data_IF_629263978715
#
_entry.id   IF_629263978715
#
_cell.length_a   1.000
_cell.length_b   1.000
_cell.length_c   1.000
_cell.angle_alpha   90.00
_cell.angle_beta   90.00
_cell.angle_gamma   90.00
#
_symmetry.space_group_name_H-M   'P 1'
#
loop_
_entity.id
_entity.type
_entity.pdbx_description
1 polymer ?
#
# COMPACT_ATOMS: atom_id res chain seq x y z
N UNK A 1 -38.36 -12.62 -12.20
CA UNK A 1 -37.68 -11.40 -11.61
C UNK A 1 -36.39 -11.40 -12.08
N UNK A 2 -35.87 -10.16 -13.09
CA UNK A 2 -34.47 -10.09 -13.18
C UNK A 2 -33.75 -9.26 -11.74
N UNK A 3 -32.95 -9.91 -11.17
CA UNK A 3 -32.02 -9.82 -10.36
C UNK A 3 -31.42 -8.39 -10.26
N UNK A 4 -31.45 -8.12 -11.49
CA UNK A 4 -31.10 -6.20 -11.51
C UNK A 4 -31.57 -5.54 -11.25
N UNK A 5 -32.87 -5.71 -10.54
CA UNK A 5 -33.84 -4.75 -10.57
C UNK A 5 -34.36 -4.47 -8.60
N UNK A 6 -33.60 -5.30 -8.20
CA UNK A 6 -33.82 -5.52 -6.22
C UNK A 6 -33.19 -4.31 -5.97
N UNK A 7 -32.13 -3.41 -6.66
CA UNK A 7 -31.30 -2.45 -6.10
C UNK A 7 -30.42 -1.59 -7.27
N UNK A 8 -31.65 -0.33 -7.30
CA UNK A 8 -31.34 0.30 -8.44
C UNK A 8 -30.12 1.51 -8.26
N UNK A 9 -29.79 1.54 -7.06
CA UNK A 9 -28.52 2.44 -7.04
C UNK A 9 -27.25 1.52 -6.38
N UNK A 10 -27.53 0.25 -6.36
CA UNK A 10 -25.99 -0.23 -6.60
C UNK A 10 -25.19 -0.04 -7.70
N UNK A 11 -24.05 0.30 -7.76
CA UNK A 11 -23.27 0.23 -8.48
C UNK A 11 -22.18 -0.74 -8.39
N UNK A 12 -21.45 -2.12 -8.63
CA UNK A 12 -20.29 -2.45 -7.87
C UNK A 12 -19.24 -1.45 -7.98
N UNK A 13 -17.64 -1.89 -7.17
CA UNK A 13 -16.61 -1.26 -7.67
C UNK A 13 -15.95 -2.13 -8.81
N UNK A 14 -15.46 -1.31 -10.01
CA UNK A 14 -14.47 -1.72 -11.09
C UNK A 14 -13.48 -1.62 -11.07
N UNK A 15 -12.96 -0.44 -10.16
CA UNK A 15 -11.83 -0.01 -9.90
C UNK A 15 -10.65 -1.18 -8.65
N UNK A 16 -9.27 -1.31 -8.95
CA UNK A 16 -8.33 -1.64 -8.33
C UNK A 16 -8.93 -1.50 -6.63
N UNK A 17 -8.73 -2.17 -5.85
CA UNK A 17 -8.94 -1.78 -4.07
C UNK A 17 -7.73 -1.12 -3.84
N UNK A 18 -7.67 0.14 -3.32
CA UNK A 18 -6.32 1.25 -3.01
C UNK A 18 -6.12 1.23 -1.59
N UNK A 19 -5.57 2.10 -0.74
CA UNK A 19 -5.16 2.56 -0.01
C UNK A 19 -6.05 3.79 0.54
N UNK A 20 -6.70 4.62 -0.42
CA UNK A 20 -7.34 5.38 -0.60
C UNK A 20 -9.01 4.56 0.21
N UNK A 21 -9.50 3.83 -0.50
CA UNK A 21 -10.51 3.01 -0.20
C UNK A 21 -10.37 2.43 1.17
N UNK A 22 -9.47 1.93 1.87
CA UNK A 22 -9.07 1.40 2.92
C UNK A 22 -9.41 2.54 4.31
N UNK A 23 -8.25 3.40 4.01
CA UNK A 23 -8.29 4.55 4.91
C UNK A 23 -9.07 5.58 4.76
N UNK A 24 -9.97 5.43 4.89
CA UNK A 24 -11.89 6.54 4.92
C UNK A 24 -12.12 8.16 6.03
N UNK A 25 -10.77 8.04 6.89
CA UNK A 25 -10.52 9.11 7.59
C UNK A 25 -9.54 9.59 6.99
N UNK A 26 -9.22 10.91 7.99
CA UNK A 26 -7.95 11.72 7.58
C UNK A 26 -6.70 10.78 8.12
N UNK A 27 -5.83 10.14 7.62
CA UNK A 27 -4.76 9.79 8.18
C UNK A 27 -3.29 10.55 8.12
N UNK A 28 -2.83 10.20 8.89
CA UNK A 28 -1.01 10.72 8.55
C UNK A 28 -0.58 9.76 7.37
N UNK A 29 -0.87 8.96 6.87
CA UNK A 29 -0.33 8.18 5.65
C UNK A 29 -0.67 9.28 4.29
N UNK A 30 -1.91 9.77 4.24
CA UNK A 30 -1.77 11.12 3.09
C UNK A 30 -0.76 11.93 3.28
N UNK A 31 -0.64 12.40 4.67
CA UNK A 31 0.22 14.17 4.67
C UNK A 31 1.46 13.56 4.53
N UNK A 32 1.95 12.28 4.50
CA UNK A 32 3.30 11.93 4.48
C UNK A 32 3.51 11.57 2.67
N UNK A 33 2.55 11.16 2.34
CA UNK A 33 2.87 10.57 1.23
C UNK A 33 2.84 11.65 0.10
N UNK A 34 2.02 12.89 0.73
CA UNK A 34 1.49 14.25 -0.24
C UNK A 34 2.80 15.26 0.29
N UNK A 35 3.52 15.16 0.91
CA UNK A 35 5.08 15.47 1.17
C UNK A 35 6.05 14.95 0.91
N UNK A 36 6.00 13.67 0.26
CA UNK A 36 7.11 12.99 -0.87
C UNK A 36 6.74 13.36 -2.01
N UNK A 37 5.33 13.24 -2.33
CA UNK A 37 4.90 13.26 -4.09
C UNK A 37 4.93 12.22 -4.79
N UNK A 38 4.59 12.50 -6.16
CA UNK A 38 4.92 11.45 -7.00
C UNK A 38 5.77 10.41 -7.22
N UNK A 39 5.82 9.37 -7.76
CA UNK A 39 7.18 8.07 -7.73
C UNK A 39 7.65 8.78 -8.67
N UNK A 40 8.93 9.65 -8.58
CA UNK A 40 9.59 10.07 -9.64
C UNK A 40 11.16 9.56 -9.55
N UNK A 41 11.60 9.94 -10.42
CA UNK A 41 13.58 10.07 -10.41
C UNK A 41 13.91 11.18 -9.25
N UNK A 42 13.41 12.47 -9.24
CA UNK A 42 13.52 13.56 -8.69
C UNK A 42 13.56 13.47 -7.10
N UNK A 43 12.37 12.32 -6.92
CA UNK A 43 11.91 11.91 -5.57
C UNK A 43 12.89 10.84 -4.65
N UNK A 44 13.04 10.41 -5.92
CA UNK A 44 14.17 9.14 -4.83
C UNK A 44 14.49 8.68 -4.00
N UNK A 45 15.40 9.86 -3.91
CA UNK A 45 16.31 9.87 -2.56
C UNK A 45 15.52 10.05 -1.30
N UNK A 46 14.73 10.99 -1.23
CA UNK A 46 13.00 11.19 -0.48
C UNK A 46 12.77 10.08 0.13
N UNK A 47 11.63 9.79 -0.80
CA UNK A 47 11.25 7.80 -1.06
C UNK A 47 12.05 7.18 -0.18
N UNK A 48 12.90 6.96 -0.62
CA UNK A 48 13.88 6.11 -0.08
C UNK A 48 14.27 5.97 1.64
N UNK A 49 14.84 7.77 1.64
CA UNK A 49 14.53 8.56 3.23
C UNK A 49 13.06 8.44 4.15
N UNK A 50 12.01 8.50 3.37
CA UNK A 50 11.27 7.74 4.20
C UNK A 50 10.75 6.68 4.70
N UNK A 51 11.00 5.46 3.54
CA UNK A 51 10.93 3.93 3.41
C UNK A 51 11.93 3.67 5.13
N UNK A 52 13.48 4.09 4.67
CA UNK A 52 13.61 3.94 6.18
C UNK A 52 13.11 3.98 7.14
N UNK A 53 13.03 5.63 7.35
CA UNK A 53 12.42 5.90 8.54
C UNK A 53 11.14 5.22 8.96
N UNK A 54 10.15 4.91 8.02
CA UNK A 54 8.98 4.38 8.74
C UNK A 54 9.07 2.71 8.82
N UNK A 55 9.95 2.31 7.89
CA UNK A 55 10.32 0.69 8.13
C UNK A 55 10.75 0.28 9.25
N UNK A 56 11.80 1.01 9.90
CA UNK A 56 12.21 0.90 11.54
C UNK A 56 11.08 1.23 12.62
N UNK A 57 10.01 1.93 11.82
CA UNK A 57 9.10 2.65 12.83
C UNK A 57 8.26 1.60 12.87
N UNK A 58 7.32 1.28 11.86
CA UNK A 58 6.94 -0.74 11.70
C UNK A 58 6.97 -1.50 12.56
N UNK A 59 8.82 -1.93 12.20
CA UNK A 59 9.54 -3.10 13.26
C UNK A 59 9.08 -2.43 14.48
N UNK A 60 8.69 -1.86 15.33
CA UNK A 60 8.57 -1.13 16.54
C UNK A 60 7.00 -0.86 16.68
N UNK A 61 6.31 -0.52 15.91
CA UNK A 61 5.52 -1.09 15.93
C UNK A 61 3.89 -1.53 14.60
N UNK A 62 4.37 -2.82 14.90
CA UNK A 62 3.49 -3.70 13.65
C UNK A 62 1.77 -3.36 13.79
N UNK A 63 1.33 -4.31 12.94
CA UNK A 63 -0.17 -3.81 12.61
C UNK A 63 -0.20 -5.52 13.73
N UNK A 64 -1.59 -5.76 14.03
CA UNK A 64 -2.15 -6.90 14.73
C UNK A 64 -3.15 -7.74 13.91
N UNK A 65 -3.45 -8.53 14.47
CA UNK A 65 -4.60 -9.10 13.81
C UNK A 65 -5.31 -9.47 14.75
N UNK A 66 -6.92 -9.28 14.65
CA UNK A 66 -7.95 -9.10 15.56
C UNK A 66 -9.10 -10.14 14.88
N UNK A 67 -9.69 -10.57 16.03
CA UNK A 67 -11.25 -11.37 14.76
C UNK A 67 -12.12 -10.75 14.21
N UNK A 68 -12.62 -11.09 12.94
CA UNK A 68 -12.90 -10.70 11.85
C UNK A 68 -14.25 -10.52 12.60
N UNK A 69 -15.40 -9.74 11.77
CA UNK A 69 -16.95 -9.73 11.59
C UNK A 69 -17.26 -10.67 10.79
N UNK A 70 -17.30 -12.13 10.36
CA UNK A 70 -17.15 -12.85 8.89
C UNK A 70 -18.59 -12.68 8.29
N UNK A 71 -20.09 -12.06 9.06
CA UNK A 71 -21.25 -11.94 8.63
C UNK A 71 -20.98 -10.60 7.81
N UNK A 72 -19.73 -9.87 7.91
CA UNK A 72 -19.99 -8.68 6.90
C UNK A 72 -18.58 -9.07 6.04
N UNK A 73 -18.38 -10.31 6.28
CA UNK A 73 -17.41 -10.86 5.22
C UNK A 73 -15.66 -10.69 5.18
N UNK A 74 -15.55 -10.48 6.78
CA UNK A 74 -14.63 -10.03 7.37
C UNK A 74 -13.61 -11.88 7.32
N UNK A 75 -12.16 -12.32 7.39
CA UNK A 75 -11.81 -13.23 7.40
C UNK A 75 -11.70 -13.72 8.94
N UNK A 76 -12.00 -14.47 9.53
CA UNK A 76 -11.89 -14.82 11.23
C UNK A 76 -11.00 -14.31 11.99
N UNK A 77 -9.57 -13.96 11.17
CA UNK A 77 -8.61 -13.73 11.87
C UNK A 77 -8.35 -11.99 11.05
N UNK A 78 -9.05 -11.24 11.05
CA UNK A 78 -8.49 -9.88 10.00
C UNK A 78 -7.46 -9.47 10.45
N UNK A 79 -6.79 -8.80 9.96
CA UNK A 79 -5.23 -7.91 10.06
C UNK A 79 -5.83 -6.38 9.69
N UNK A 80 -4.64 -5.94 11.03
CA UNK A 80 -4.99 -4.48 10.67
C UNK A 80 -3.60 -3.65 10.63
N UNK A 81 -2.79 -3.34 9.22
CA UNK A 81 -1.75 -2.67 9.59
C UNK A 81 -1.77 -1.75 10.41
N UNK A 82 -0.45 -1.43 10.93
CA UNK A 82 -0.23 0.26 11.63
C UNK A 82 -0.10 1.23 10.16
N UNK A 83 -0.23 2.17 10.11
CA UNK A 83 0.22 3.67 9.36
C UNK A 83 1.68 3.45 9.00
N UNK A 84 2.54 2.95 9.66
CA UNK A 84 3.96 2.88 9.60
C UNK A 84 4.39 1.62 8.22
N UNK A 85 3.19 0.50 8.67
CA UNK A 85 3.44 -0.54 7.72
C UNK A 85 2.77 -0.13 6.45
N UNK A 86 1.72 0.75 6.28
CA UNK A 86 0.68 1.06 4.84
C UNK A 86 2.11 2.10 4.58
N UNK A 87 2.96 2.69 4.65
CA UNK A 87 3.79 4.17 4.10
C UNK A 87 4.91 2.69 3.57
N UNK A 88 5.40 1.86 4.92
CA UNK A 88 6.08 0.67 4.11
C UNK A 88 6.04 0.11 3.02
N UNK A 89 4.89 -0.49 2.23
CA UNK A 89 4.11 -0.98 1.36
C UNK A 89 4.39 0.27 0.23
N UNK A 90 3.39 1.35 0.79
CA UNK A 90 3.39 2.56 -1.06
C UNK A 90 4.53 3.14 -1.21
N UNK A 91 5.48 3.07 -0.11
CA UNK A 91 6.70 3.61 -0.54
C UNK A 91 7.58 2.49 -1.03
N UNK A 92 7.55 1.41 -0.96
CA UNK A 92 8.67 0.19 -1.31
C UNK A 92 7.79 0.13 -3.00
N UNK A 93 6.58 0.26 -3.24
CA UNK A 93 5.90 0.12 -4.46
C UNK A 93 6.10 1.51 -5.44
N UNK A 94 6.24 2.75 -4.86
CA UNK A 94 7.11 4.16 -5.56
C UNK A 94 8.75 3.41 -5.80
N UNK A 95 9.33 3.12 -4.74
CA UNK A 95 10.89 2.60 -5.09
C UNK A 95 10.70 1.60 -6.48
N UNK A 96 10.03 0.52 -6.11
CA UNK A 96 9.94 -0.43 -7.11
C UNK A 96 9.39 0.17 -8.35
N UNK A 97 8.36 1.00 -8.89
CA UNK A 97 7.74 1.30 -10.24
C UNK A 97 9.14 2.22 -10.62
N UNK A 98 9.63 3.50 -9.44
CA UNK A 98 10.60 4.62 -10.39
C UNK A 98 12.09 3.42 -10.48
N UNK A 99 11.77 2.59 -9.82
CA UNK A 99 13.39 1.91 -10.33
C UNK A 99 13.52 0.61 -11.95
N UNK A 100 12.34 0.04 -11.90
CA UNK A 100 11.67 -0.51 -13.36
C UNK A 100 11.39 0.53 -14.26
N UNK A 101 11.05 1.40 -14.21
CA UNK A 101 11.46 2.31 -15.28
C UNK A 101 12.69 2.63 -15.94
N UNK A 102 13.91 2.16 -15.53
CA UNK A 102 14.95 2.49 -16.12
C UNK A 102 15.69 1.00 -16.15
N UNK A 103 16.50 1.26 -17.14
CA UNK A 103 17.49 -0.10 -17.34
C UNK A 103 18.88 -0.17 -16.38
N UNK A 104 19.40 -1.27 -15.95
CA UNK A 104 20.49 -1.02 -15.27
C UNK A 104 21.15 -0.06 -15.33
N UNK A 105 21.65 0.53 -16.43
CA UNK A 105 22.85 1.11 -16.91
C UNK A 105 22.50 2.52 -16.54
N UNK A 106 21.58 3.21 -16.95
CA UNK A 106 20.34 4.21 -16.45
C UNK A 106 20.41 4.72 -15.08
N UNK A 107 19.80 3.77 -14.11
CA UNK A 107 20.04 3.53 -13.01
C UNK A 107 21.66 3.56 -12.54
N UNK A 108 22.49 3.15 -12.69
CA UNK A 108 23.30 3.48 -12.54
C UNK A 108 24.29 4.76 -12.95
N UNK A 109 24.01 5.35 -13.93
CA UNK A 109 24.11 6.94 -14.08
C UNK A 109 23.36 7.71 -13.26
N UNK A 110 21.91 7.71 -12.62
CA UNK A 110 20.70 8.50 -11.91
C UNK A 110 21.59 8.07 -10.69
N UNK A 111 22.00 6.90 -9.87
CA UNK A 111 22.34 7.01 -8.55
C UNK A 111 24.11 7.94 -8.51
N UNK A 112 25.04 7.98 -9.21
CA UNK A 112 25.97 8.60 -9.41
C UNK A 112 25.48 10.05 -9.20
N UNK A 113 24.77 10.43 -10.66
CA UNK A 113 24.02 11.82 -10.18
C UNK A 113 23.39 12.05 -9.16
N UNK A 114 22.80 11.35 -8.51
CA UNK A 114 21.72 11.70 -7.51
C UNK A 114 22.55 11.44 -5.54
N UNK A 115 23.44 10.69 -6.01
CA UNK A 115 24.44 9.82 -5.06
C UNK A 115 23.46 9.52 -3.95
N UNK A 116 22.62 8.66 -4.39
CA UNK A 116 21.96 7.54 -3.98
C UNK A 116 22.73 6.03 -3.87
N UNK A 117 22.88 5.48 -2.72
CA UNK A 117 23.58 4.02 -2.52
C UNK A 117 22.97 3.08 -3.03
N UNK A 118 24.08 1.96 -3.28
CA UNK A 118 23.31 0.91 -3.84
C UNK A 118 23.19 0.17 -2.87
N UNK A 119 21.74 -0.35 -2.38
CA UNK A 119 20.94 -1.18 -1.08
C UNK A 119 20.11 -1.80 -1.91
N UNK A 120 20.13 -3.02 -0.74
CA UNK A 120 18.63 -3.67 -0.67
C UNK A 120 17.62 -3.08 0.19
N UNK A 121 16.43 -2.87 -0.33
CA UNK A 121 15.52 -2.97 0.65
C UNK A 121 14.47 -4.37 0.39
N UNK A 122 13.75 -4.42 1.39
CA UNK A 122 12.20 -5.73 1.11
C UNK A 122 11.36 -4.77 1.80
N UNK A 123 10.19 -5.21 1.59
CA UNK A 123 8.85 -4.82 2.37
C UNK A 123 7.88 -5.81 1.79
N UNK A 124 7.18 -6.27 3.09
CA UNK A 124 5.89 -7.38 2.74
C UNK A 124 4.45 -6.03 2.12
N UNK A 125 4.03 -6.42 0.88
CA UNK A 125 3.09 -5.61 0.49
C UNK A 125 1.58 -5.74 0.86
N UNK A 126 1.01 -4.89 1.33
CA UNK A 126 -0.34 -4.84 1.53
C UNK A 126 -1.20 -4.60 0.76
N UNK A 127 -1.95 -5.49 0.49
CA UNK A 127 -3.19 -5.33 -0.02
C UNK A 127 -4.83 -5.39 0.44
N UNK A 128 -5.50 -4.58 -0.43
CA UNK A 128 -6.95 -4.32 -0.24
C UNK A 128 -8.20 -5.31 -0.77
N UNK A 129 -9.06 -5.61 -0.02
CA UNK A 129 -9.93 -6.39 -0.58
C UNK A 129 -10.91 -5.61 0.04
N UNK A 130 -12.20 -5.42 -1.23
CA UNK A 130 -13.38 -5.20 -0.32
C UNK A 130 -14.68 -6.60 -0.91
N UNK A 131 -15.72 -6.10 0.31
CA UNK A 131 -16.90 -7.15 0.53
C UNK A 131 -18.49 -6.20 0.45
N UNK A 132 -19.15 -6.47 -0.74
CA UNK A 132 -20.35 -5.63 -1.10
C UNK A 132 -21.50 -6.82 0.05
N UNK A 133 -21.52 -5.97 0.97
CA UNK A 133 -23.12 -6.64 1.68
C UNK A 133 -24.37 -6.01 1.89
N UNK A 134 -25.03 -6.58 1.09
CA UNK A 134 -26.27 -6.35 0.36
C UNK A 134 -26.97 -6.15 2.36
N UNK A 135 -27.53 -4.56 1.92
CA UNK A 135 -27.99 -3.85 3.07
C UNK A 135 -27.43 -3.20 4.12
N UNK A 136 -25.54 -3.14 4.06
CA UNK A 136 -25.07 -2.90 4.78
C UNK A 136 -23.94 -2.92 4.00
N UNK A 137 -23.85 -2.28 2.82
CA UNK A 137 -22.53 -1.63 2.14
C UNK A 137 -21.36 -2.22 1.77
N UNK A 138 -20.97 -1.52 1.58
CA UNK A 138 -19.36 -1.89 1.13
C UNK A 138 -18.28 -2.11 2.11
N UNK A 139 -17.36 -2.89 2.38
CA UNK A 139 -16.52 -2.81 3.78
C UNK A 139 -15.45 -2.95 2.65
N UNK A 140 -14.08 -2.69 3.34
CA UNK A 140 -12.40 -2.83 2.87
C UNK A 140 -11.90 -3.40 3.93
N UNK A 141 -11.24 -4.73 3.54
CA UNK A 141 -10.08 -5.64 4.63
C UNK A 141 -8.40 -5.43 4.16
N UNK A 142 -7.81 -4.94 4.86
CA UNK A 142 -6.21 -5.45 4.04
C UNK A 142 -5.61 -6.76 4.72
N UNK A 143 -4.65 -6.91 3.37
CA UNK A 143 -3.95 -8.33 3.76
C UNK A 143 -2.43 -8.19 3.58
N UNK A 144 -1.57 -9.04 4.20
CA UNK A 144 -0.30 -8.67 4.00
C UNK A 144 0.40 -10.15 3.16
N UNK A 145 0.96 -9.54 2.26
CA UNK A 145 1.36 -10.64 1.50
C UNK A 145 2.57 -11.14 2.37
N UNK A 146 2.26 -12.87 2.14
CA UNK A 146 3.33 -13.90 2.68
C UNK A 146 4.77 -13.82 2.25
N UNK A 147 4.91 -12.84 1.06
CA UNK A 147 6.45 -13.14 0.51
C UNK A 147 7.07 -11.63 0.79
N UNK A 148 8.11 -11.40 0.92
CA UNK A 148 8.77 -10.15 0.87
C UNK A 148 8.90 -9.50 -0.55
N UNK A 149 8.77 -8.65 -0.75
CA UNK A 149 9.43 -7.97 -2.50
C UNK A 149 10.49 -7.76 -1.99
N UNK A 150 11.62 -7.77 -2.83
CA UNK A 150 12.93 -7.48 -2.34
C UNK A 150 13.19 -6.50 -3.67
N UNK A 151 14.08 -5.42 -3.92
CA UNK A 151 14.38 -4.02 -4.70
C UNK A 151 15.67 -3.98 -4.44
N UNK A 152 16.63 -4.63 -5.53
CA UNK A 152 18.28 -3.82 -5.85
C UNK A 152 18.39 -2.77 -6.04
N UNK A 153 18.71 -1.87 -5.55
CA UNK A 153 18.85 -0.45 -6.15
C UNK A 153 20.10 -0.28 -6.48
#
# INVERSE_FOLDING_TARGET
>A
MNEKNMFPDYQPKITPDTIEDYLRKPSNVYKVLGVIGEPSINNLKTIITYFLKYKKAAENNPGSTQKGNIAIGADEDQYYPSEDELLVSELGKYILQVTESYSKQQMKTIKLKNQIESQRFSYHEITFRHVDVMGSGRFFYAEKAHMETVIEL
#
